data_IF_176670225153
#
_entry.id   IF_176670225153
#
_cell.length_a   1.000
_cell.length_b   1.000
_cell.length_c   1.000
_cell.angle_alpha   90.00
_cell.angle_beta   90.00
_cell.angle_gamma   90.00
#
_symmetry.space_group_name_H-M   'P 1'
#
loop_
_entity.id
_entity.type
_entity.pdbx_description
1 polymer ?
#
# COMPACT_ATOMS: atom_id res chain seq x y z
N UNK A 1 -11.83 -26.05 -41.20
CA UNK A 1 -11.14 -24.91 -41.17
C UNK A 1 -11.71 -23.76 -40.01
N UNK A 2 -12.87 -23.70 -39.60
CA UNK A 2 -13.73 -22.46 -38.58
C UNK A 2 -13.28 -23.39 -37.28
N UNK A 3 -13.12 -24.68 -37.11
CA UNK A 3 -13.05 -25.13 -35.81
C UNK A 3 -11.43 -24.75 -34.83
N UNK A 4 -10.75 -24.73 -36.11
CA UNK A 4 -9.58 -24.76 -35.75
C UNK A 4 -9.20 -23.06 -34.92
N UNK A 5 -9.77 -22.21 -35.31
CA UNK A 5 -9.74 -20.79 -34.78
C UNK A 5 -10.59 -20.61 -33.40
N UNK A 6 -11.96 -21.67 -33.64
CA UNK A 6 -12.59 -21.83 -32.25
C UNK A 6 -11.58 -21.98 -31.31
N UNK A 7 -11.13 -23.91 -31.50
CA UNK A 7 -10.64 -24.10 -30.73
C UNK A 7 -9.05 -23.33 -30.37
N UNK A 8 -8.18 -22.86 -30.76
CA UNK A 8 -7.17 -21.93 -30.58
C UNK A 8 -8.06 -20.59 -29.53
N UNK A 9 -8.96 -20.04 -29.34
CA UNK A 9 -9.78 -18.31 -29.13
C UNK A 9 -10.28 -19.42 -27.69
N UNK A 10 -10.27 -20.67 -27.47
CA UNK A 10 -10.98 -20.91 -26.29
C UNK A 10 -9.59 -21.47 -25.25
N UNK A 11 -8.57 -21.78 -26.03
CA UNK A 11 -6.85 -22.10 -25.09
C UNK A 11 -6.88 -20.52 -25.16
N UNK A 12 -6.84 -20.03 -25.34
CA UNK A 12 -6.43 -17.92 -25.30
C UNK A 12 -7.27 -17.47 -23.86
N UNK A 13 -8.71 -18.02 -23.89
CA UNK A 13 -9.53 -17.33 -22.98
C UNK A 13 -9.17 -18.21 -21.86
N UNK A 14 -9.13 -19.38 -22.03
CA UNK A 14 -8.61 -20.56 -20.79
C UNK A 14 -7.08 -20.04 -19.83
N UNK A 15 -6.06 -19.41 -20.87
CA UNK A 15 -4.81 -18.83 -20.53
C UNK A 15 -5.27 -17.51 -19.96
N UNK A 16 -5.83 -16.87 -20.35
CA UNK A 16 -6.05 -15.44 -19.67
C UNK A 16 -6.73 -15.71 -18.44
N UNK A 17 -7.84 -16.51 -18.24
CA UNK A 17 -8.63 -16.94 -17.27
C UNK A 17 -7.45 -16.90 -16.19
N UNK A 18 -6.30 -17.70 -16.22
CA UNK A 18 -5.51 -18.43 -15.35
C UNK A 18 -4.68 -17.33 -14.90
N UNK A 19 -4.18 -16.47 -15.72
CA UNK A 19 -3.34 -15.41 -15.76
C UNK A 19 -3.88 -14.39 -14.73
N UNK A 20 -5.17 -13.74 -15.06
CA UNK A 20 -6.38 -12.67 -14.35
C UNK A 20 -6.21 -13.62 -12.98
N UNK A 21 -6.39 -15.05 -12.13
CA UNK A 21 -6.11 -15.71 -11.27
C UNK A 21 -4.72 -15.44 -10.50
N UNK A 22 -3.72 -15.58 -11.23
CA UNK A 22 -2.29 -15.64 -10.52
C UNK A 22 -2.00 -14.12 -10.45
N UNK A 23 -2.61 -12.90 -11.27
CA UNK A 23 -2.27 -11.60 -11.04
C UNK A 23 -3.22 -11.41 -9.68
N UNK A 24 -4.40 -11.90 -9.62
CA UNK A 24 -5.02 -11.26 -8.19
C UNK A 24 -4.52 -11.40 -7.12
N UNK A 25 -3.98 -13.27 -7.08
CA UNK A 25 -3.20 -13.55 -5.76
C UNK A 25 -2.03 -13.29 -5.78
N UNK A 26 -1.07 -12.69 -6.65
CA UNK A 26 -0.42 -11.77 -6.47
C UNK A 26 -0.35 -10.34 -6.17
N UNK A 27 -1.70 -10.00 -6.54
CA UNK A 27 -2.15 -8.59 -5.37
C UNK A 27 -2.06 -8.76 -4.50
N UNK A 28 -3.14 -9.96 -3.74
CA UNK A 28 -3.69 -10.06 -2.55
C UNK A 28 -2.26 -10.38 -1.38
N UNK A 29 -1.52 -10.91 -2.24
CA UNK A 29 0.17 -11.38 -1.10
C UNK A 29 0.71 -10.21 -1.40
N UNK A 30 1.00 -9.24 -2.17
CA UNK A 30 1.46 -7.83 -1.93
C UNK A 30 1.13 -6.87 -1.28
N UNK A 31 -0.59 -7.26 -0.81
CA UNK A 31 -0.65 -5.96 0.24
C UNK A 31 -0.99 -6.47 1.42
N UNK A 32 -1.01 -7.78 2.06
CA UNK A 32 -0.46 -8.63 3.31
C UNK A 32 1.05 -8.00 3.58
N UNK A 33 1.79 -8.10 2.74
CA UNK A 33 3.10 -7.86 2.69
C UNK A 33 3.52 -6.68 3.14
N UNK A 34 2.78 -5.40 2.23
CA UNK A 34 2.66 -4.00 2.41
C UNK A 34 2.07 -3.31 3.72
N UNK A 35 1.07 -4.07 4.34
CA UNK A 35 0.57 -3.83 5.53
C UNK A 35 1.54 -3.85 6.67
N UNK A 36 2.28 -5.19 6.71
CA UNK A 36 3.12 -5.20 7.71
C UNK A 36 4.06 -4.35 7.63
N UNK A 37 4.52 -4.55 6.11
CA UNK A 37 5.79 -3.49 6.52
C UNK A 37 5.80 -2.08 6.50
N UNK A 38 4.53 -1.48 6.29
CA UNK A 38 3.85 -0.19 7.00
C UNK A 38 3.88 -0.20 8.46
N UNK A 39 3.60 -1.05 8.79
CA UNK A 39 3.53 -1.02 10.40
C UNK A 39 4.62 -0.75 11.03
N UNK A 40 5.98 -1.79 10.14
CA UNK A 40 7.32 -1.83 10.59
C UNK A 40 7.80 -0.37 10.51
N UNK A 41 7.94 -0.20 9.12
CA UNK A 41 8.40 1.10 9.03
C UNK A 41 8.32 2.36 9.62
N UNK A 42 6.53 2.08 10.23
CA UNK A 42 6.22 3.33 11.44
C UNK A 42 6.80 3.79 12.48
N UNK A 43 6.97 2.50 12.99
CA UNK A 43 7.72 2.02 14.17
C UNK A 43 9.04 2.46 14.22
N UNK A 44 10.12 2.34 12.86
CA UNK A 44 10.80 2.44 12.69
C UNK A 44 11.48 4.37 12.57
N UNK A 45 10.60 4.88 12.03
CA UNK A 45 10.54 6.41 12.02
C UNK A 45 10.41 7.01 13.16
N UNK A 46 9.31 6.18 14.21
CA UNK A 46 9.53 6.55 15.67
C UNK A 46 10.54 6.71 16.37
N UNK A 47 11.52 5.22 16.29
CA UNK A 47 13.05 4.83 16.65
C UNK A 47 13.82 6.38 15.95
N UNK A 48 13.49 6.59 14.85
CA UNK A 48 14.71 7.73 14.20
C UNK A 48 14.84 9.01 14.51
N UNK A 49 12.65 9.72 14.82
CA UNK A 49 12.70 11.01 15.35
C UNK A 49 13.19 10.74 17.07
N UNK A 50 13.51 9.49 17.61
CA UNK A 50 13.74 9.90 19.09
C UNK A 50 14.82 9.42 19.61
N UNK A 51 15.75 8.78 18.62
CA UNK A 51 17.28 8.97 18.35
C UNK A 51 17.53 10.54 18.26
N UNK A 52 16.95 11.06 16.68
CA UNK A 52 17.37 12.08 16.25
C UNK A 52 16.93 13.71 17.73
N UNK A 53 16.25 12.99 18.57
CA UNK A 53 15.79 14.16 19.56
C UNK A 53 16.51 13.85 20.65
N UNK A 54 17.63 12.43 21.17
CA UNK A 54 17.76 12.34 22.30
C UNK A 54 16.68 11.33 23.33
N UNK A 55 15.58 10.94 23.01
CA UNK A 55 14.91 10.30 23.79
C UNK A 55 14.66 9.07 23.83
N UNK A 56 15.00 7.94 24.88
CA UNK A 56 15.39 6.54 25.09
C UNK A 56 13.47 6.33 25.32
N UNK A 57 12.64 7.12 26.37
CA UNK A 57 11.56 6.45 26.40
C UNK A 57 10.93 8.09 26.92
N UNK A 58 9.64 7.71 26.25
CA UNK A 58 8.23 8.84 26.45
C UNK A 58 6.80 8.14 27.22
N UNK A 59 5.85 8.89 27.54
CA UNK A 59 5.08 9.08 27.81
C UNK A 59 4.04 8.58 26.75
N UNK A 60 2.98 7.63 26.69
CA UNK A 60 2.15 7.48 25.96
C UNK A 60 1.02 9.11 26.36
N UNK A 61 0.67 9.64 24.79
CA UNK A 61 -0.42 10.79 25.60
C UNK A 61 -1.92 10.38 26.02
N UNK A 62 -2.30 8.62 25.79
CA UNK A 62 -3.36 7.91 25.94
C UNK A 62 -3.85 7.74 26.74
N UNK A 63 -2.82 6.50 27.39
CA UNK A 63 -2.65 6.34 29.18
C UNK A 63 -2.12 6.60 29.93
N UNK A 64 -0.71 7.56 29.37
CA UNK A 64 -0.24 7.46 30.68
C UNK A 64 1.33 7.03 30.75
N UNK A 65 1.31 5.71 30.63
CA UNK A 65 2.12 4.69 30.70
C UNK A 65 3.59 4.73 29.98
N UNK A 66 4.75 4.51 30.56
CA UNK A 66 6.33 4.79 29.96
C UNK A 66 6.32 3.79 28.98
N UNK A 67 7.06 3.97 28.11
CA UNK A 67 7.53 3.24 26.54
C UNK A 67 8.69 3.69 26.13
N UNK A 68 9.59 2.66 26.14
CA UNK A 68 10.89 2.21 25.86
C UNK A 68 10.41 2.16 23.75
N UNK A 69 11.25 3.23 23.58
CA UNK A 69 10.49 3.84 22.12
C UNK A 69 11.86 2.61 21.24
N UNK A 70 13.24 2.36 21.75
CA UNK A 70 14.14 1.77 20.72
C UNK A 70 13.19 0.15 21.28
N UNK A 71 12.43 -0.15 21.88
CA UNK A 71 11.86 -1.80 21.84
C UNK A 71 10.58 -2.07 21.10
N UNK A 72 10.30 -0.88 20.66
CA UNK A 72 8.61 -0.99 19.53
C UNK A 72 9.02 -1.73 18.07
N UNK A 73 8.36 -2.65 17.87
CA UNK A 73 8.14 -3.76 17.12
C UNK A 73 7.10 -3.22 15.82
N UNK A 74 5.97 -2.50 16.44
CA UNK A 74 5.03 -2.00 15.71
C UNK A 74 4.46 -0.73 16.23
N UNK A 75 3.54 0.35 15.93
CA UNK A 75 4.03 1.57 15.83
C UNK A 75 2.61 1.92 17.35
N UNK A 76 2.69 0.52 18.35
CA UNK A 76 1.14 1.03 18.83
C UNK A 76 1.76 1.04 20.26
N UNK A 77 0.77 1.10 21.07
CA UNK A 77 1.74 1.13 22.96
C UNK A 77 1.19 -0.12 23.52
N UNK A 78 2.16 -0.59 23.55
CA UNK A 78 1.96 -1.97 24.63
C UNK A 78 0.78 -2.53 25.57
N UNK A 79 0.63 -1.36 26.39
CA UNK A 79 -0.41 -1.26 27.16
C UNK A 79 -2.05 -0.98 27.13
N UNK A 80 -2.33 0.33 26.00
CA UNK A 80 -3.86 0.20 25.91
C UNK A 80 -4.21 -0.11 23.85
N UNK A 81 -2.86 -0.30 23.47
CA UNK A 81 -3.17 -0.66 21.61
C UNK A 81 -2.96 0.76 21.33
N UNK A 82 -3.09 2.19 21.71
CA UNK A 82 -2.93 3.42 20.83
C UNK A 82 -2.14 3.28 19.72
N UNK A 83 -2.27 3.49 18.62
CA UNK A 83 -1.44 3.91 17.67
C UNK A 83 -0.43 5.07 17.73
N UNK A 84 0.84 5.29 17.67
CA UNK A 84 1.26 6.55 17.60
C UNK A 84 1.72 7.27 16.09
N UNK A 85 1.81 8.38 16.34
CA UNK A 85 2.65 9.20 15.19
C UNK A 85 3.08 9.63 15.27
N UNK A 86 3.84 10.58 16.49
CA UNK A 86 5.03 11.11 16.89
C UNK A 86 5.66 10.99 18.06
N UNK A 87 6.75 11.85 18.31
CA UNK A 87 7.45 11.30 19.55
C UNK A 87 8.19 13.03 20.31
N UNK A 88 7.18 14.03 20.99
CA UNK A 88 7.39 15.23 21.10
C UNK A 88 8.15 15.04 22.28
N UNK A 89 9.21 16.23 22.06
CA UNK A 89 10.57 16.26 23.45
C UNK A 89 9.99 16.49 24.81
N UNK A 90 10.68 16.81 25.87
CA UNK A 90 10.32 17.03 27.11
C UNK A 90 9.77 18.76 26.93
N UNK A 91 8.68 19.21 27.06
CA UNK A 91 8.34 20.34 27.51
C UNK A 91 8.88 21.08 29.20
N UNK A 92 9.48 22.10 28.83
CA UNK A 92 10.51 22.44 29.72
C UNK A 92 11.46 21.86 31.10
N UNK A 93 12.04 22.53 31.96
CA UNK A 93 12.52 21.92 32.93
C UNK A 93 12.50 20.81 33.36
N UNK A 94 11.06 20.52 33.55
CA UNK A 94 10.84 19.19 34.52
C UNK A 94 9.70 18.41 33.61
N UNK A 95 9.53 18.71 32.55
CA UNK A 95 8.68 17.83 31.46
C UNK A 95 9.50 16.04 30.92
N UNK A 96 8.45 15.65 30.47
CA UNK A 96 8.88 14.06 29.77
C UNK A 96 8.40 13.78 28.45
N UNK A 97 9.33 13.29 27.45
CA UNK A 97 8.96 13.07 26.24
C UNK A 97 7.36 12.19 26.12
N UNK A 98 6.41 12.56 25.52
CA UNK A 98 5.30 11.95 25.04
C UNK A 98 5.56 11.08 23.56
N UNK A 99 4.68 10.28 23.14
CA UNK A 99 4.41 9.57 21.92
C UNK A 99 2.65 10.11 22.00
N UNK A 100 2.61 10.65 20.88
CA UNK A 100 1.53 11.52 20.52
C UNK A 100 0.69 10.09 19.90
N UNK A 101 -0.43 9.83 20.36
CA UNK A 101 -1.39 9.18 19.73
C UNK A 101 -2.71 9.90 18.88
N UNK A 102 -2.65 9.48 17.93
CA UNK A 102 -3.89 10.08 16.99
C UNK A 102 -4.12 9.23 15.43
N UNK A 103 -4.54 9.94 14.61
CA UNK A 103 -4.53 9.00 12.99
C UNK A 103 -3.10 9.69 12.46
N UNK A 104 -2.58 8.89 11.96
CA UNK A 104 -1.90 9.74 10.99
C UNK A 104 -2.69 10.69 9.99
N UNK A 105 -1.99 11.90 10.01
CA UNK A 105 -2.80 13.18 9.58
C UNK A 105 -3.07 12.86 8.25
N UNK A 106 -4.62 12.76 7.81
CA UNK A 106 -5.26 12.63 6.55
C UNK A 106 -4.36 13.67 5.71
N UNK A 107 -3.30 12.70 4.70
CA UNK A 107 -2.88 13.10 3.73
C UNK A 107 -3.42 13.44 2.60
N UNK A 108 -4.47 15.00 2.65
CA UNK A 108 -4.75 15.71 1.58
C UNK A 108 -3.93 15.45 0.18
N UNK A 109 -3.75 14.67 -0.21
CA UNK A 109 -2.81 14.23 -1.08
C UNK A 109 -3.85 13.94 -2.41
N UNK A 110 -3.75 15.57 -3.17
CA UNK A 110 -4.03 15.45 -4.50
C UNK A 110 -4.02 14.16 -5.58
N UNK A 111 -5.39 13.47 -5.33
CA UNK A 111 -5.35 12.19 -6.42
C UNK A 111 -5.20 13.02 -7.79
N UNK A 112 -4.42 12.63 -8.21
CA UNK A 112 -4.29 12.71 -9.52
C UNK A 112 -5.88 11.55 -10.01
N UNK A 113 -6.48 12.59 -10.85
CA UNK A 113 -7.53 12.03 -11.00
C UNK A 113 -7.30 10.89 -12.59
N UNK A 114 -6.52 10.13 -12.51
CA UNK A 114 -6.12 9.36 -13.70
C UNK A 114 -7.58 8.14 -13.42
N UNK A 115 -8.50 8.43 -14.78
CA UNK A 115 -9.31 8.01 -14.87
C UNK A 115 -9.09 6.48 -15.46
N UNK A 116 -9.02 5.52 -14.57
CA UNK A 116 -8.76 3.87 -14.78
C UNK A 116 -9.96 3.48 -15.24
N UNK A 117 -10.93 3.87 -15.59
CA UNK A 117 -12.16 3.31 -16.36
C UNK A 117 -11.58 3.49 -17.85
N UNK A 118 -11.42 4.89 -18.34
CA UNK A 118 -10.85 5.24 -19.54
C UNK A 118 -9.66 4.34 -20.11
N UNK A 119 -9.05 3.75 -19.50
CA UNK A 119 -8.00 2.42 -19.33
C UNK A 119 -8.57 1.05 -20.01
N UNK A 120 -9.82 0.69 -19.14
CA UNK A 120 -10.63 -0.64 -18.78
C UNK A 120 -11.70 -0.10 -20.19
N UNK A 121 -12.07 0.91 -20.14
CA UNK A 121 -13.45 1.20 -21.09
C UNK A 121 -12.57 1.75 -22.52
N UNK A 122 -11.28 1.37 -22.93
CA UNK A 122 -11.06 1.49 -23.83
C UNK A 122 -11.32 0.27 -24.86
N UNK A 123 -12.43 0.30 -25.42
CA UNK A 123 -13.50 -0.70 -25.91
C UNK A 123 -12.63 -1.82 -26.80
N UNK A 124 -12.80 -2.85 -26.35
CA UNK A 124 -12.08 -4.00 -27.11
C UNK A 124 -12.23 -4.13 -28.30
N UNK A 125 -13.43 -3.15 -28.79
CA UNK A 125 -13.79 -2.91 -30.07
C UNK A 125 -12.46 -2.15 -31.17
N UNK A 126 -12.06 -1.40 -30.18
CA UNK A 126 -10.92 0.04 -30.92
C UNK A 126 -9.71 -1.13 -31.43
N UNK A 127 -9.30 -2.20 -30.51
CA UNK A 127 -8.29 -3.38 -30.05
C UNK A 127 -8.85 -3.91 -31.24
N UNK A 128 -9.79 -4.51 -31.47
CA UNK A 128 -10.51 -5.25 -32.54
C UNK A 128 -10.52 -4.90 -33.67
N UNK A 129 -10.68 -3.19 -34.20
CA UNK A 129 -10.31 -2.65 -35.63
C UNK A 129 -8.99 -2.40 -35.61
N UNK A 130 -7.96 -1.62 -34.94
CA UNK A 130 -6.84 -1.66 -34.97
C UNK A 130 -6.03 -3.04 -35.28
N UNK A 131 -6.35 -4.47 -35.10
CA UNK A 131 -5.76 -5.52 -34.90
C UNK A 131 -6.23 -5.81 -36.44
N UNK A 132 -7.24 -5.84 -37.00
CA UNK A 132 -8.32 -6.11 -38.79
C UNK A 132 -7.19 -5.28 -39.40
N UNK A 133 -6.58 -3.77 -39.23
CA UNK A 133 -5.77 -3.27 -40.01
C UNK A 133 -4.52 -3.54 -39.87
N UNK A 134 -3.90 -4.27 -38.88
CA UNK A 134 -2.50 -4.83 -39.22
C UNK A 134 -2.58 -5.91 -39.97
N UNK A 135 -3.80 -6.41 -39.66
CA UNK A 135 -3.83 -8.32 -40.45
C UNK A 135 -3.93 -7.99 -42.10
N UNK A 136 -5.06 -6.97 -42.42
CA UNK A 136 -5.16 -6.81 -43.74
C UNK A 136 -4.21 -6.08 -44.61
N UNK A 137 -3.01 -5.61 -44.12
CA UNK A 137 -2.32 -5.12 -44.58
C UNK A 137 -1.00 -5.86 -45.42
N UNK A 138 -1.00 -7.17 -44.64
CA UNK A 138 -0.21 -8.46 -45.14
C UNK A 138 -0.36 -9.07 -46.66
N UNK A 139 -1.35 -8.64 -47.36
CA UNK A 139 -2.02 -9.54 -48.40
C UNK A 139 -1.68 -8.84 -49.74
N UNK A 140 -0.74 -7.81 -50.33
CA UNK A 140 -0.27 -7.30 -51.37
C UNK A 140 1.52 -7.87 -51.48
#
# INVERSE_FOLDING_TARGET
>A
MLEYLTDATDDLEAKLTTLAGVVVELRDRTQTLSARHASQAAADELAHLANRRGIESAKCSHCGETVHIGLLAEPNCPHCASTFNDVEPKQGLFGSARLVVGDPPALEGERADWDVGSVMDADATDLSEALDAIISEDDE
#
